data_IF_651242466194
#
_entry.id   IF_651242466194
#
_cell.length_a   1.000
_cell.length_b   1.000
_cell.length_c   1.000
_cell.angle_alpha   90.00
_cell.angle_beta   90.00
_cell.angle_gamma   90.00
#
_symmetry.space_group_name_H-M   'P 1'
#
loop_
_entity.id
_entity.type
_entity.pdbx_description
1 polymer ?
#
# COMPACT_ATOMS: atom_id res chain seq x y z
N UNK A 1 -5.31 9.44 -0.35
CA UNK A 1 -4.44 11.26 0.05
C UNK A 1 -3.68 11.50 -1.00
N UNK A 2 -3.41 12.48 -0.80
CA UNK A 2 -1.91 12.33 -2.06
C UNK A 2 -0.88 11.50 -2.02
N UNK A 3 -0.22 10.86 -3.51
CA UNK A 3 1.07 10.24 -3.72
C UNK A 3 1.85 10.47 -2.49
N UNK A 4 2.34 11.54 -2.30
CA UNK A 4 3.86 11.69 -0.99
C UNK A 4 3.28 11.44 0.13
N UNK A 5 1.81 11.68 0.52
CA UNK A 5 1.35 11.29 2.21
C UNK A 5 1.49 10.30 2.14
N UNK A 6 0.90 9.38 1.24
CA UNK A 6 1.18 7.56 1.57
C UNK A 6 2.58 7.19 1.47
N UNK A 7 3.51 8.01 0.81
CA UNK A 7 5.25 7.85 1.08
C UNK A 7 5.66 7.70 2.70
N UNK A 8 4.93 8.96 2.72
CA UNK A 8 5.51 9.53 3.98
C UNK A 8 4.63 8.84 5.31
N UNK A 9 3.66 8.48 5.61
CA UNK A 9 3.33 7.54 6.52
C UNK A 9 3.30 5.89 6.03
N UNK A 10 3.88 5.64 4.93
CA UNK A 10 4.36 4.24 4.95
C UNK A 10 5.63 4.58 5.55
N UNK A 11 6.33 5.09 5.02
CA UNK A 11 8.11 5.20 5.04
C UNK A 11 8.48 5.70 6.60
N UNK A 12 7.75 6.69 7.46
CA UNK A 12 7.75 6.78 8.42
C UNK A 12 7.68 5.46 9.44
N UNK A 13 6.53 4.82 9.35
CA UNK A 13 5.76 3.42 9.82
C UNK A 13 6.81 2.26 9.75
N UNK A 14 7.56 1.90 8.55
CA UNK A 14 8.34 1.11 8.43
C UNK A 14 10.22 1.57 9.09
N UNK A 15 10.21 2.51 8.81
CA UNK A 15 11.70 3.16 9.31
C UNK A 15 11.15 2.93 11.09
N UNK A 16 10.03 2.97 11.78
CA UNK A 16 10.23 3.50 12.52
C UNK A 16 10.19 1.72 13.50
N UNK A 17 9.71 1.36 12.56
CA UNK A 17 8.89 -0.06 13.63
C UNK A 17 11.17 -1.21 13.04
N UNK A 18 11.35 -0.85 11.95
CA UNK A 18 12.65 -1.46 11.65
C UNK A 18 13.52 -1.01 12.98
N UNK A 19 13.95 0.62 12.95
CA UNK A 19 14.47 0.96 14.02
C UNK A 19 14.35 0.67 15.02
N UNK A 20 13.32 0.34 15.81
CA UNK A 20 12.94 -0.42 17.34
C UNK A 20 13.35 -1.89 17.24
N UNK A 21 12.70 -2.37 16.42
CA UNK A 21 12.35 -4.08 16.40
C UNK A 21 13.89 -4.67 15.83
N UNK A 22 14.61 -4.34 14.73
CA UNK A 22 15.32 -4.49 13.79
C UNK A 22 16.58 -3.94 14.35
N UNK A 23 16.34 -2.88 14.90
CA UNK A 23 17.74 -2.05 15.23
C UNK A 23 18.67 -1.67 14.63
N UNK A 24 18.21 -1.96 12.94
CA UNK A 24 18.57 -0.89 12.01
C UNK A 24 17.95 -0.52 10.76
N UNK A 25 18.86 1.03 9.99
CA UNK A 25 18.24 1.66 9.78
C UNK A 25 17.43 1.08 8.71
N UNK A 26 16.40 1.09 7.56
CA UNK A 26 15.86 0.73 6.25
C UNK A 26 16.81 0.93 5.22
N UNK A 27 17.11 -0.21 4.90
CA UNK A 27 18.31 -0.19 3.14
C UNK A 27 17.45 0.65 2.21
N UNK A 28 18.70 0.57 1.14
CA UNK A 28 17.90 0.99 0.21
C UNK A 28 16.99 0.49 -0.38
N UNK A 29 16.84 -0.77 -0.50
CA UNK A 29 16.05 -2.05 -1.44
C UNK A 29 14.59 -2.08 -0.18
N UNK A 30 14.79 -2.06 0.83
CA UNK A 30 13.51 -2.31 1.70
C UNK A 30 12.91 -0.51 1.28
N UNK A 31 13.37 0.69 1.19
CA UNK A 31 13.08 1.91 1.04
C UNK A 31 12.18 1.99 -0.80
N UNK A 32 13.10 1.29 -1.51
CA UNK A 32 12.23 1.07 -2.75
C UNK A 32 11.24 0.22 -2.74
N UNK A 33 11.19 -1.20 -1.98
CA UNK A 33 9.91 -1.85 -1.92
C UNK A 33 8.54 -0.87 -1.26
N UNK A 34 9.14 -0.15 -0.03
CA UNK A 34 8.09 1.00 0.82
C UNK A 34 7.69 1.80 -0.23
N UNK A 35 8.53 2.37 -0.88
CA UNK A 35 7.56 2.96 -2.68
C UNK A 35 6.79 2.39 -3.03
N UNK A 36 7.13 1.57 -3.91
CA UNK A 36 6.14 0.48 -4.23
C UNK A 36 4.96 0.44 -3.37
N UNK A 37 5.06 -0.53 -2.74
CA UNK A 37 4.03 -1.06 -2.05
C UNK A 37 2.95 0.63 -1.96
N UNK A 38 3.47 1.91 -1.04
CA UNK A 38 2.89 2.43 -0.90
C UNK A 38 2.15 3.37 -1.68
N UNK A 39 2.56 3.44 -3.19
CA UNK A 39 1.84 3.69 -4.44
C UNK A 39 1.06 2.50 -4.88
N UNK A 40 1.22 1.03 -5.00
CA UNK A 40 0.21 0.39 -5.74
C UNK A 40 -0.69 0.64 -5.72
N UNK A 41 -1.61 0.41 -4.92
CA UNK A 41 -3.43 0.17 -4.98
C UNK A 41 -3.70 1.38 -6.22
N UNK A 42 -3.14 2.97 -5.68
CA UNK A 42 -3.26 3.96 -6.68
C UNK A 42 -3.05 3.70 -8.00
N UNK A 43 -1.84 3.62 -8.22
CA UNK A 43 -1.29 2.81 -9.77
C UNK A 43 -2.29 1.93 -10.55
N UNK A 44 -2.62 1.25 -9.62
CA UNK A 44 -4.04 0.15 -10.38
C UNK A 44 -5.14 0.69 -10.30
N UNK A 45 -5.72 1.42 -9.49
CA UNK A 45 -7.37 1.76 -9.86
C UNK A 45 -7.50 3.31 -10.20
N UNK A 46 -6.20 3.95 -10.12
CA UNK A 46 -6.88 5.45 -10.92
C UNK A 46 -6.29 5.36 -12.10
N UNK A 47 -5.56 4.59 -12.75
CA UNK A 47 -5.61 4.63 -14.28
C UNK A 47 -6.84 3.88 -14.96
N UNK A 48 -7.51 2.76 -14.18
CA UNK A 48 -9.07 1.82 -14.35
C UNK A 48 -9.83 2.95 -14.75
N UNK A 49 -9.74 3.85 -13.82
CA UNK A 49 -10.86 4.79 -13.28
C UNK A 49 -10.85 5.76 -14.54
N UNK A 50 -9.77 6.45 -14.22
CA UNK A 50 -9.74 8.16 -14.83
C UNK A 50 -9.43 8.05 -16.52
N UNK A 51 -8.55 6.98 -16.73
CA UNK A 51 -7.78 6.29 -18.48
C UNK A 51 -9.19 5.59 -19.09
N UNK A 52 -8.99 4.55 -18.34
CA UNK A 52 -9.98 3.35 -19.32
C UNK A 52 -10.97 3.43 -19.22
N UNK A 53 -11.58 4.44 -17.79
CA UNK A 53 -13.28 4.61 -17.94
C UNK A 53 -14.00 2.45 -17.14
N UNK A 54 -12.67 1.94 -16.76
CA UNK A 54 -13.40 0.37 -16.84
C UNK A 54 -13.93 0.47 -15.50
N UNK A 55 -13.64 1.10 -14.14
CA UNK A 55 -14.37 1.30 -12.87
C UNK A 55 -14.81 2.48 -12.57
N UNK A 56 -15.99 2.54 -12.07
CA UNK A 56 -16.44 4.41 -11.70
C UNK A 56 -15.94 4.87 -10.61
N UNK A 57 -15.10 4.24 -9.84
CA UNK A 57 -14.09 4.99 -8.83
C UNK A 57 -12.64 4.61 -8.84
N UNK A 58 -11.73 5.28 -8.22
CA UNK A 58 -10.61 5.06 -8.20
C UNK A 58 -9.34 4.40 -7.04
N UNK A 59 -11.08 3.80 -6.28
CA UNK A 59 -10.72 2.50 -5.49
C UNK A 59 -11.72 1.37 -5.64
N UNK A 60 -10.88 0.72 -6.31
CA UNK A 60 -11.49 -0.72 -6.93
C UNK A 60 -10.49 -1.85 -6.53
N UNK A 61 -10.29 -2.40 -7.30
CA UNK A 61 -9.60 -3.97 -7.60
C UNK A 61 -7.56 -3.72 -6.55
N UNK A 62 -7.27 -2.75 -6.86
CA UNK A 62 -6.12 -2.40 -6.07
C UNK A 62 -6.74 -2.37 -4.51
N UNK A 63 -7.43 -2.15 -4.22
CA UNK A 63 -7.90 -1.80 -2.77
C UNK A 63 -8.74 -2.89 -2.32
N UNK A 64 -9.08 -3.91 -2.97
CA UNK A 64 -9.96 -5.63 -2.28
C UNK A 64 -9.43 -6.11 -1.60
N UNK A 65 -9.67 -6.49 -0.67
CA UNK A 65 -9.22 -7.34 0.47
C UNK A 65 -9.38 -8.31 -0.25
N UNK A 66 -9.47 -8.86 -1.33
CA UNK A 66 -9.67 -10.38 -1.52
C UNK A 66 -8.18 -10.42 -2.84
N UNK A 67 -8.18 -9.29 -3.23
CA UNK A 67 -6.71 -9.12 -4.31
C UNK A 67 -5.27 -8.92 -3.38
N UNK A 68 -5.24 -7.79 -2.25
CA UNK A 68 -4.45 -8.18 -1.33
C UNK A 68 -3.44 -9.23 -0.95
N UNK A 69 -4.33 -10.06 -0.05
CA UNK A 69 -3.45 -11.64 -0.07
C UNK A 69 -2.65 -11.94 -1.21
N UNK A 70 -3.16 -12.13 -2.50
CA UNK A 70 -2.29 -12.55 -3.64
C UNK A 70 -1.26 -11.65 -4.02
N UNK A 71 -1.44 -10.15 -3.57
CA UNK A 71 -0.33 -9.33 -4.06
C UNK A 71 0.91 -9.68 -2.87
N UNK A 72 0.37 -9.77 -1.95
CA UNK A 72 1.60 -9.99 -0.53
C UNK A 72 1.98 -11.31 -0.81
N UNK A 73 1.50 -12.47 -1.39
CA UNK A 73 1.74 -14.02 -1.86
C UNK A 73 2.48 -13.79 -3.14
N UNK A 74 2.53 -12.73 -3.79
CA UNK A 74 3.50 -12.84 -4.99
C UNK A 74 4.47 -11.68 -4.75
N UNK A 75 4.29 -10.84 -3.73
CA UNK A 75 5.95 -10.26 -2.98
C UNK A 75 7.11 -11.10 -2.35
N UNK A 76 6.00 -11.66 -1.36
CA UNK A 76 6.87 -12.75 -0.82
C UNK A 76 7.22 -14.02 -1.63
N UNK A 77 7.04 -14.37 -2.73
CA UNK A 77 7.60 -15.36 -3.71
C UNK A 77 9.16 -14.49 -3.81
N UNK A 78 8.69 -13.19 -4.44
CA UNK A 78 9.86 -12.31 -5.22
C UNK A 78 10.76 -12.19 -4.35
N UNK A 79 10.48 -11.72 -3.16
CA UNK A 79 11.64 -11.75 -2.08
C UNK A 79 12.20 -12.80 -1.35
N UNK A 80 11.65 -14.00 -1.30
CA UNK A 80 11.96 -15.29 -1.25
C UNK A 80 13.16 -15.84 -1.84
N UNK A 81 13.11 -15.33 -3.42
CA UNK A 81 13.74 -15.45 -4.46
C UNK A 81 15.35 -14.52 -4.45
N UNK A 82 15.62 -13.28 -3.48
CA UNK A 82 16.52 -12.58 -3.07
C UNK A 82 17.20 -12.66 -1.93
N UNK A 83 16.70 -13.95 -0.86
CA UNK A 83 17.15 -14.32 0.45
C UNK A 83 16.12 -13.12 1.49
N UNK A 84 15.69 -12.05 0.88
CA UNK A 84 15.34 -10.85 1.93
C UNK A 84 14.15 -11.19 2.03
N UNK A 85 13.81 -11.46 3.59
CA UNK A 85 11.82 -11.79 3.90
C UNK A 85 11.79 -10.13 4.17
N UNK A 86 12.69 -9.19 4.45
CA UNK A 86 12.34 -7.82 4.75
C UNK A 86 11.55 -7.46 3.92
N UNK A 87 11.91 -7.55 2.44
CA UNK A 87 11.49 -6.77 1.11
C UNK A 87 10.14 -6.98 1.33
N UNK A 88 9.75 -8.31 1.19
CA UNK A 88 8.04 -8.87 1.40
C UNK A 88 7.65 -7.91 2.65
N UNK A 89 7.96 -8.06 3.83
CA UNK A 89 7.31 -6.69 5.11
C UNK A 89 7.25 -5.61 4.61
N UNK A 90 8.49 -4.84 4.03
CA UNK A 90 8.47 -3.40 4.10
C UNK A 90 7.09 -3.06 3.03
N UNK A 91 7.24 -4.21 1.48
CA UNK A 91 6.10 -3.78 0.45
C UNK A 91 4.65 -3.79 1.27
N UNK A 92 4.39 -4.77 2.26
CA UNK A 92 2.89 -5.72 2.55
C UNK A 92 2.47 -4.13 3.22
N UNK A 93 3.63 -3.98 4.70
CA UNK A 93 2.99 -2.94 5.36
C UNK A 93 2.75 -1.89 4.51
N UNK A 94 3.54 -1.09 3.49
CA UNK A 94 3.27 0.25 3.11
C UNK A 94 1.70 0.01 2.15
N UNK A 95 2.00 -1.20 1.53
CA UNK A 95 0.65 -1.55 0.68
C UNK A 95 -0.55 -1.74 1.94
N UNK A 96 -0.45 -2.11 3.18
CA UNK A 96 -1.23 -1.91 4.17
C UNK A 96 -1.95 -0.44 4.62
N UNK A 97 -0.22 0.18 4.82
CA UNK A 97 -0.66 1.14 5.42
C UNK A 97 -1.62 2.53 4.43
N UNK A 98 -1.17 2.26 3.01
CA UNK A 98 -1.69 2.84 2.26
C UNK A 98 -3.77 2.50 2.28
N UNK A 99 -4.09 1.28 1.88
CA UNK A 99 -5.47 1.27 2.67
C UNK A 99 -6.01 1.78 3.91
N UNK A 100 -5.34 1.84 5.33
CA UNK A 100 -5.82 1.94 6.27
C UNK A 100 -5.99 3.39 6.37
N UNK A 101 -5.30 4.52 6.02
CA UNK A 101 -4.97 5.74 5.72
C UNK A 101 -5.82 6.40 4.60
N UNK A 102 -6.36 5.93 3.72
CA UNK A 102 -7.77 6.14 3.06
C UNK A 102 -9.26 5.57 3.63
N UNK A 103 -9.07 4.36 4.40
CA UNK A 103 -10.10 4.46 4.86
C UNK A 103 -10.11 5.45 6.22
N UNK A 104 -9.21 6.08 6.72
CA UNK A 104 -9.59 7.01 7.79
C UNK A 104 -9.37 8.62 6.78
N UNK A 105 -9.83 8.81 5.88
CA UNK A 105 -9.36 10.09 5.17
C UNK A 105 -10.74 10.65 5.80
N UNK A 106 -11.76 9.65 5.13
CA UNK A 106 -13.26 10.70 4.95
C UNK A 106 -13.68 10.32 6.40
N UNK A 107 -13.10 9.97 7.23
CA UNK A 107 -13.56 10.09 8.89
C UNK A 107 -13.64 11.77 9.02
N UNK A 108 -12.05 11.71 8.83
CA UNK A 108 -11.23 13.15 9.22
C UNK A 108 -11.95 14.02 8.36
N UNK A 109 -12.79 13.83 7.51
CA UNK A 109 -13.08 15.17 6.99
C UNK A 109 -14.67 15.19 7.24
N UNK A 110 -15.27 14.18 8.18
CA UNK A 110 -17.03 14.08 8.40
C UNK A 110 -17.68 13.70 7.36
N UNK A 111 -16.98 12.89 6.50
CA UNK A 111 -17.53 12.51 5.70
C UNK A 111 -18.02 11.02 5.73
N UNK A 112 -18.93 10.39 5.80
CA UNK A 112 -19.31 9.44 5.51
C UNK A 112 -17.82 8.27 4.47
N UNK A 113 -17.75 7.36 5.07
CA UNK A 113 -16.79 6.36 4.38
C UNK A 113 -18.13 6.13 3.14
N UNK A 114 -17.47 5.91 2.27
CA UNK A 114 -17.94 5.74 1.10
C UNK A 114 -18.20 4.40 0.57
N UNK A 115 -18.39 3.25 1.31
CA UNK A 115 -18.30 1.61 1.42
C UNK A 115 -19.41 1.61 -0.03
N UNK A 116 -19.08 2.13 -1.00
CA UNK A 116 -20.13 1.62 -2.03
C UNK A 116 -19.42 -0.06 -2.86
N UNK A 117 -20.06 -0.76 -2.25
CA UNK A 117 -19.40 -2.69 -2.26
C UNK A 117 -20.42 -2.60 -3.79
N UNK A 118 -19.44 -2.80 -4.61
CA UNK A 118 -20.11 -2.87 -6.24
C UNK A 118 -20.80 -4.12 -6.10
N UNK A 119 -21.99 -4.43 -6.60
CA UNK A 119 -22.70 -5.81 -6.77
C UNK A 119 -22.06 -6.62 -8.11
#
# INVERSE_FOLDING_TARGET
MWPWEHLAVAYVLYSLITNVVVRESPSAHETVAVVLGSQLPDLVDKPLAWMAGITETGYAIGYSIFVAPFVWLVAYGIARRRRSPRLAGAFSLAYLSHLVTDVRNPLRMGREPELRVVP
#
